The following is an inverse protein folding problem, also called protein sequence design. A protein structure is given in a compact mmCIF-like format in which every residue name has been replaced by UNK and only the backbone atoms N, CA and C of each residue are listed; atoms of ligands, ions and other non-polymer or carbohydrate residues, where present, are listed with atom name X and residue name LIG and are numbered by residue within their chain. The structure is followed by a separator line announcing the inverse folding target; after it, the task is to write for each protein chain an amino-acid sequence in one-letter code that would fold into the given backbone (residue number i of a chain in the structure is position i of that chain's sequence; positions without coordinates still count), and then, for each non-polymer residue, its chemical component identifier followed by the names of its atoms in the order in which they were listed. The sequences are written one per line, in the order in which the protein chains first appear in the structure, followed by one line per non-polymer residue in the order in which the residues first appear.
data_IF_772861886935
#
_entry.id   IF_772861886935
#
_cell.length_a   1.000
_cell.length_b   1.000
_cell.length_c   1.000
_cell.angle_alpha   90.00
_cell.angle_beta   90.00
_cell.angle_gamma   90.00
#
_symmetry.space_group_name_H-M   'P 1'
#
loop_
_entity.id
_entity.type
_entity.pdbx_description
1 polymer ?
#
# COMPACT_ATOMS: atom_id res chain seq x y z
N UNK A 1 4.56 23.61 0.86
CA UNK A 1 4.63 23.71 -0.63
C UNK A 1 3.33 23.55 -1.41
N UNK A 2 2.56 24.30 -2.04
CA UNK A 2 1.17 24.79 -1.95
C UNK A 2 0.53 23.79 -2.84
N UNK A 3 -0.68 23.31 -2.43
CA UNK A 3 -1.45 22.63 -2.93
C UNK A 3 -1.73 22.78 -4.44
N UNK A 4 -1.83 24.13 -4.93
CA UNK A 4 -1.54 24.42 -6.61
C UNK A 4 -0.55 23.87 -7.01
N UNK A 5 0.61 23.39 -6.75
CA UNK A 5 1.97 23.82 -7.14
C UNK A 5 1.68 21.39 -7.28
N UNK A 6 0.90 20.80 -6.64
CA UNK A 6 0.64 19.28 -6.74
C UNK A 6 -0.36 18.99 -7.76
N UNK A 7 -1.68 20.15 -7.89
CA UNK A 7 -2.45 19.69 -8.67
C UNK A 7 -2.03 19.79 -10.03
N UNK A 8 -1.71 21.28 -10.31
CA UNK A 8 -0.70 21.05 -11.93
C UNK A 8 0.10 19.93 -12.18
N UNK A 9 0.90 19.62 -11.38
CA UNK A 9 1.53 18.06 -11.46
C UNK A 9 0.46 17.05 -11.65
N UNK A 10 -0.59 16.58 -11.32
CA UNK A 10 -1.14 15.90 -11.12
C UNK A 10 -1.50 15.67 -12.31
N UNK A 11 -2.08 17.23 -12.81
CA UNK A 11 -2.78 17.41 -14.24
C UNK A 11 -2.57 16.79 -15.17
N UNK A 12 -0.82 17.93 -15.30
CA UNK A 12 0.40 17.37 -16.38
C UNK A 12 0.66 15.98 -16.31
N UNK A 13 0.99 15.19 -15.43
CA UNK A 13 1.00 13.69 -15.86
C UNK A 13 -0.33 12.84 -15.80
N UNK A 14 -1.48 13.26 -15.75
CA UNK A 14 -2.88 12.72 -16.36
C UNK A 14 -2.31 13.03 -18.06
N UNK A 15 -2.43 13.79 -17.85
CA UNK A 15 -2.14 14.31 -19.87
C UNK A 15 -1.25 13.65 -20.48
N UNK A 16 0.05 13.64 -19.77
CA UNK A 16 1.16 12.45 -20.58
C UNK A 16 0.52 11.24 -20.80
N UNK A 17 -0.11 10.81 -19.46
CA UNK A 17 -0.10 9.04 -19.95
C UNK A 17 -1.17 8.65 -21.46
N UNK A 18 -2.35 10.07 -21.84
CA UNK A 18 -3.05 10.04 -22.81
C UNK A 18 -2.06 10.38 -24.13
N UNK A 19 -1.18 10.39 -23.81
CA UNK A 19 -0.20 10.92 -25.18
C UNK A 19 0.57 9.95 -25.45
N UNK A 20 1.08 9.07 -24.80
CA UNK A 20 1.78 7.70 -24.90
C UNK A 20 0.67 6.17 -24.77
N UNK A 21 -0.63 6.25 -24.81
CA UNK A 21 -1.43 5.14 -24.74
C UNK A 21 -1.20 4.16 -23.76
N UNK A 22 -0.54 4.93 -22.51
CA UNK A 22 0.12 4.36 -21.13
C UNK A 22 -1.48 4.17 -20.02
N UNK A 23 -2.56 4.89 -19.96
CA UNK A 23 -3.54 5.62 -19.12
C UNK A 23 -4.14 3.53 -19.08
N UNK A 24 -4.50 3.58 -20.24
CA UNK A 24 -5.35 1.57 -19.78
C UNK A 24 -4.71 0.62 -19.18
N UNK A 25 -3.36 1.11 -19.51
CA UNK A 25 -2.46 -0.40 -18.60
C UNK A 25 -2.59 0.29 -17.08
N UNK A 26 -2.22 1.74 -16.66
CA UNK A 26 -2.15 1.95 -15.37
C UNK A 26 -4.16 2.01 -14.94
N UNK A 27 -4.81 1.95 -15.67
CA UNK A 27 -6.41 1.63 -15.37
C UNK A 27 -6.51 -0.22 -14.68
N UNK A 28 -5.90 -0.93 -16.08
CA UNK A 28 -5.98 -2.22 -15.15
C UNK A 28 -5.28 -2.50 -14.19
N UNK A 29 -4.13 -2.06 -13.82
CA UNK A 29 -3.02 -2.02 -12.81
C UNK A 29 -3.69 -1.31 -11.05
N UNK A 30 -4.57 -0.76 -11.56
CA UNK A 30 -5.51 0.13 -10.41
C UNK A 30 -6.52 -0.87 -10.21
N UNK A 31 -7.41 -1.82 -10.97
CA UNK A 31 -8.20 -2.58 -10.63
C UNK A 31 -7.72 -4.08 -10.77
N UNK A 32 -6.39 -4.25 -11.18
CA UNK A 32 -6.17 -5.34 -10.39
C UNK A 32 -5.11 -4.64 -8.17
N UNK A 33 -4.85 -4.03 -8.42
CA UNK A 33 -4.60 -3.47 -7.01
C UNK A 33 -5.56 -3.21 -5.89
N UNK A 34 -6.85 -2.74 -6.69
CA UNK A 34 -8.60 -3.14 -5.49
C UNK A 34 -8.54 -3.59 -4.53
N UNK A 35 -8.59 -5.25 -5.06
CA UNK A 35 -8.85 -6.59 -4.48
C UNK A 35 -8.07 -6.64 -3.56
N UNK A 36 -6.69 -6.14 -3.45
CA UNK A 36 -5.72 -6.28 -2.51
C UNK A 36 -5.45 -5.30 -1.31
N UNK A 37 -5.81 -4.24 -2.10
CA UNK A 37 -6.37 -3.02 -1.34
C UNK A 37 -7.45 -3.55 0.01
N UNK A 38 -8.94 -3.82 -0.59
CA UNK A 38 -9.55 -4.43 0.30
C UNK A 38 -9.08 -5.28 1.61
N UNK A 39 -8.42 -6.45 0.82
CA UNK A 39 -7.89 -7.23 2.02
C UNK A 39 -6.68 -6.89 2.98
N UNK A 40 -6.32 -5.64 2.65
CA UNK A 40 -5.04 -4.81 3.72
C UNK A 40 -5.83 -4.38 4.81
N UNK A 41 -6.70 -3.50 4.54
CA UNK A 41 -7.70 -3.21 5.85
C UNK A 41 -7.96 -4.05 6.82
N UNK A 42 -8.59 -5.17 6.98
CA UNK A 42 -9.21 -6.24 8.19
C UNK A 42 -7.76 -7.02 8.39
N UNK A 43 -6.18 -7.55 7.19
CA UNK A 43 -5.25 -7.66 7.92
C UNK A 43 -4.05 -6.77 9.09
N UNK A 44 -4.68 -5.59 8.63
CA UNK A 44 -3.82 -4.02 9.58
C UNK A 44 -4.69 -4.21 10.82
N UNK A 45 -6.06 -4.56 10.70
CA UNK A 45 -7.23 -4.39 12.18
C UNK A 45 -6.62 -5.25 13.14
N UNK A 46 -6.26 -6.51 12.29
CA UNK A 46 -6.05 -8.21 13.11
C UNK A 46 -4.35 -7.21 13.59
N UNK A 47 -4.01 -7.19 12.88
CA UNK A 47 -1.78 -6.51 13.19
C UNK A 47 -2.45 -5.69 14.41
N UNK A 48 -3.44 -4.72 14.54
CA UNK A 48 -3.97 -3.39 15.79
C UNK A 48 -4.01 -4.15 16.63
N UNK A 49 -5.06 -4.91 16.74
CA UNK A 49 -5.98 -5.25 17.62
C UNK A 49 -5.97 -7.00 17.84
N UNK A 50 -5.45 -7.26 18.77
CA UNK A 50 -5.85 -8.71 19.51
C UNK A 50 -7.33 -9.17 20.07
N UNK A 51 -8.13 -9.25 19.56
CA UNK A 51 -9.82 -9.43 20.09
C UNK A 51 -9.96 -10.61 21.46
N UNK A 52 -10.32 -10.21 22.33
CA UNK A 52 -10.41 -11.35 23.53
C UNK A 52 -11.80 -11.44 23.98
N UNK A 53 -12.26 -12.51 24.62
CA UNK A 53 -13.86 -12.93 24.73
C UNK A 53 -14.22 -11.94 25.79
N UNK A 54 -13.71 -11.00 26.39
CA UNK A 54 -14.10 -9.87 27.30
C UNK A 54 -14.11 -8.29 26.44
N UNK A 55 -13.07 -8.40 25.75
CA UNK A 55 -12.87 -7.32 24.79
C UNK A 55 -12.63 -7.49 23.51
N UNK A 56 -13.51 -7.13 22.62
CA UNK A 56 -12.89 -7.05 20.74
C UNK A 56 -12.28 -6.35 20.56
N UNK A 57 -11.71 -4.70 21.09
CA UNK A 57 -11.16 -3.80 20.96
C UNK A 57 -9.63 -3.72 21.06
N UNK A 58 -8.90 -4.78 22.09
CA UNK A 58 -8.04 -4.50 22.64
C UNK A 58 -6.91 -4.36 21.70
N UNK A 59 -5.94 -3.90 21.94
CA UNK A 59 -4.79 -3.50 21.12
C UNK A 59 -4.30 -4.83 21.51
N UNK A 60 -3.85 -5.24 20.30
CA UNK A 60 -2.07 -6.12 20.17
C UNK A 60 -0.87 -5.91 21.23
N UNK A 61 -1.05 -6.64 22.35
CA UNK A 61 0.22 -5.87 23.06
C UNK A 61 1.63 -6.66 22.34
N UNK A 62 1.56 -7.44 20.94
CA UNK A 62 2.55 -7.78 20.25
C UNK A 62 3.18 -9.32 21.43
N UNK A 63 2.55 -9.67 22.40
CA UNK A 63 3.20 -10.53 23.37
C UNK A 63 3.29 -12.16 22.69
N UNK A 64 2.30 -12.24 21.60
CA UNK A 64 2.15 -13.59 21.12
C UNK A 64 2.59 -13.66 19.63
N UNK A 65 4.05 -14.42 19.80
CA UNK A 65 4.86 -13.96 18.02
C UNK A 65 3.88 -14.82 17.73
N UNK A 66 3.13 -15.93 18.00
CA UNK A 66 2.38 -17.01 16.81
C UNK A 66 1.67 -16.29 16.12
N UNK A 67 0.41 -15.49 16.90
CA UNK A 67 -0.51 -14.59 16.12
C UNK A 67 0.13 -13.81 15.07
N UNK A 68 1.51 -12.49 15.61
CA UNK A 68 2.11 -11.85 14.89
C UNK A 68 2.71 -11.81 13.67
N UNK A 69 3.34 -13.90 13.59
CA UNK A 69 4.19 -14.38 12.72
C UNK A 69 2.60 -14.67 11.39
N UNK A 70 1.69 -15.10 11.82
CA UNK A 70 0.86 -15.31 11.70
C UNK A 70 0.26 -14.49 10.17
N UNK A 71 0.19 -13.04 11.00
CA UNK A 71 -0.15 -12.20 9.95
C UNK A 71 0.74 -11.60 9.24
N UNK A 72 2.03 -11.57 9.74
CA UNK A 72 2.91 -11.07 8.83
C UNK A 72 3.33 -12.04 7.31
N UNK A 73 3.21 -13.27 7.54
CA UNK A 73 2.94 -14.34 6.95
C UNK A 73 1.89 -14.67 5.79
N UNK A 74 0.10 -13.80 6.22
CA UNK A 74 -0.56 -13.33 5.38
C UNK A 74 -0.04 -12.00 4.59
N UNK A 75 0.54 -11.18 5.28
CA UNK A 75 1.41 -9.82 4.46
C UNK A 75 2.00 -10.19 3.28
N UNK A 76 2.84 -10.82 3.97
CA UNK A 76 3.88 -11.42 2.59
C UNK A 76 3.37 -11.77 1.43
N UNK A 77 2.00 -12.40 1.48
CA UNK A 77 1.57 -13.32 0.61
C UNK A 77 0.62 -12.27 -0.24
N UNK A 78 0.04 -11.03 0.32
CA UNK A 78 -0.40 -10.01 -0.04
C UNK A 78 0.75 -9.37 -1.09
N UNK A 79 2.02 -8.82 -0.59
CA UNK A 79 2.82 -8.44 -1.16
C UNK A 79 3.46 -9.10 -2.15
N UNK A 80 3.46 -10.30 -1.85
CA UNK A 80 3.56 -11.28 -3.28
C UNK A 80 2.99 -11.24 -4.48
N UNK A 81 1.50 -11.03 -4.45
CA UNK A 81 0.67 -10.72 -4.86
C UNK A 81 0.76 -9.28 -5.91
N UNK A 82 0.95 -8.15 -4.75
CA UNK A 82 1.33 -7.23 -5.22
C UNK A 82 2.39 -6.71 -6.21
N UNK A 83 3.63 -7.50 -6.36
CA UNK A 83 4.63 -7.50 -7.07
C UNK A 83 4.57 -7.44 -8.27
N UNK A 84 3.13 -8.40 -8.75
CA UNK A 84 3.11 -8.35 -10.78
C UNK A 84 2.25 -6.82 -10.75
N UNK A 85 1.51 -6.65 -10.15
CA UNK A 85 0.80 -5.16 -10.42
C UNK A 85 1.63 -4.49 -10.26
N UNK A 86 2.93 -4.33 -9.52
CA UNK A 86 3.93 -3.13 -9.40
C UNK A 86 4.71 -3.78 -10.30
N UNK A 87 5.42 -4.30 -10.62
CA UNK A 87 6.29 -4.62 -12.29
C UNK A 87 5.50 -4.12 -12.98
N UNK A 88 4.10 -4.42 -13.64
CA UNK A 88 3.32 -3.83 -15.07
C UNK A 88 3.39 -2.40 -14.73
N UNK A 89 3.01 -1.59 -13.70
CA UNK A 89 3.09 -0.28 -13.35
C UNK A 89 4.67 0.30 -13.21
N UNK A 90 5.35 -0.25 -13.06
CA UNK A 90 7.00 0.43 -13.17
C UNK A 90 7.51 0.39 -14.06
N UNK A 91 7.20 -0.39 -15.20
CA UNK A 91 7.44 -0.34 -16.42
C UNK A 91 6.58 0.60 -17.27
N UNK A 92 5.23 0.98 -17.10
CA UNK A 92 5.00 1.79 -18.02
C UNK A 92 5.19 3.17 -17.34
N UNK A 93 5.38 3.67 -15.92
CA UNK A 93 5.41 4.69 -15.75
C UNK A 93 6.58 4.59 -14.19
N UNK A 94 7.78 5.10 -14.58
CA UNK A 94 8.99 4.71 -13.39
C UNK A 94 9.12 5.32 -12.18
N UNK A 95 7.99 5.94 -11.77
CA UNK A 95 7.88 6.55 -10.39
C UNK A 95 7.47 5.51 -9.28
N UNK A 96 6.43 4.29 -10.17
CA UNK A 96 6.26 3.48 -9.30
C UNK A 96 7.24 2.32 -9.18
N UNK A 97 8.27 2.27 -9.32
CA UNK A 97 9.53 1.86 -9.06
C UNK A 97 9.79 1.97 -7.94
N UNK A 98 9.65 2.56 -6.99
CA UNK A 98 9.85 3.19 -5.87
C UNK A 98 9.15 2.14 -4.28
N UNK A 99 7.76 1.80 -5.07
CA UNK A 99 7.38 1.21 -4.01
C UNK A 99 7.63 0.06 -3.34
N UNK A 100 8.37 -0.79 -4.54
CA UNK A 100 8.39 -2.33 -4.17
C UNK A 100 9.33 -2.64 -3.23
N UNK A 101 10.45 -1.71 -3.51
CA UNK A 101 12.06 -1.85 -2.46
C UNK A 101 11.32 -1.33 -0.98
N UNK A 102 10.47 -0.49 -0.59
CA UNK A 102 10.44 -0.07 0.39
C UNK A 102 9.59 -0.79 0.91
N UNK A 103 8.29 -1.58 0.17
CA UNK A 103 7.62 -2.98 1.32
C UNK A 103 8.24 -3.61 1.60
N UNK A 104 9.24 -4.52 0.57
CA UNK A 104 9.98 -5.11 0.82
C UNK A 104 11.10 -4.92 1.79
N UNK A 105 11.67 -3.79 2.22
CA UNK A 105 12.69 -3.40 3.47
C UNK A 105 11.53 -3.39 4.69
N UNK A 106 10.67 -3.23 4.61
CA UNK A 106 9.19 -2.62 5.83
C UNK A 106 9.41 -4.65 6.32
N UNK A 107 8.98 -5.61 5.55
CA UNK A 107 8.60 -6.73 5.71
C UNK A 107 9.86 -7.19 6.20
N UNK A 108 11.46 -7.09 5.88
CA UNK A 108 12.43 -7.66 6.17
C UNK A 108 12.45 -7.28 7.63
N UNK A 109 12.29 -5.93 7.53
CA UNK A 109 12.27 -5.29 9.35
C UNK A 109 11.27 -5.63 10.10
N UNK A 110 10.28 -5.79 10.26
CA UNK A 110 9.38 -6.30 10.65
C UNK A 110 9.42 -8.18 10.88
N UNK A 111 10.22 -9.38 9.82
CA UNK A 111 10.51 -10.24 10.51
C UNK A 111 11.51 -10.43 11.45
N UNK A 112 12.51 -9.32 11.37
CA UNK A 112 13.68 -8.92 12.10
C UNK A 112 13.46 -9.19 13.08
N UNK A 113 11.93 -8.45 13.82
CA UNK A 113 11.30 -7.97 15.25
C UNK A 113 11.10 -6.55 15.33
N UNK A 114 11.28 -5.93 14.29
CA UNK A 114 10.87 -4.22 14.64
C UNK A 114 9.47 -4.36 14.08
N UNK A 115 8.26 -4.24 14.90
CA UNK A 115 7.21 -4.62 14.67
C UNK A 115 6.51 -3.19 14.58
N UNK A 116 7.56 -1.91 14.73
CA UNK A 116 6.77 -0.57 14.42
C UNK A 116 7.23 -0.58 12.48
N UNK A 117 7.81 -1.41 11.59
CA UNK A 117 7.50 -1.25 10.46
C UNK A 117 6.68 -1.75 9.82
N UNK A 118 5.57 -2.41 10.58
CA UNK A 118 4.19 -2.98 10.09
C UNK A 118 2.94 -1.46 9.46
N UNK A 119 3.19 -0.85 11.05
CA UNK A 119 2.15 0.62 11.08
C UNK A 119 2.26 1.66 11.53
N UNK A 120 3.88 1.12 11.94
CA UNK A 120 3.96 3.28 12.69
C UNK A 120 4.44 4.17 11.95
N UNK A 121 3.93 5.36 12.09
CA UNK A 121 3.76 6.60 12.01
C UNK A 121 5.60 6.87 11.31
N UNK A 122 6.58 6.17 12.61
CA UNK A 122 7.48 7.22 12.70
C UNK A 122 8.56 6.74 11.56
N UNK A 123 7.96 5.35 11.21
CA UNK A 123 9.56 4.76 9.88
C UNK A 123 8.32 4.55 8.40
N UNK A 124 9.15 4.02 7.43
CA UNK A 124 8.67 3.88 6.25
C UNK A 124 7.68 2.65 6.63
N UNK A 125 6.58 2.41 7.00
CA UNK A 125 6.63 1.18 7.70
C UNK A 125 5.78 0.14 6.46
N UNK A 126 5.10 -0.64 6.15
CA UNK A 126 4.21 -1.01 5.22
C UNK A 126 2.99 -0.34 4.73
N UNK A 127 2.12 -0.70 5.85
CA UNK A 127 1.08 0.20 6.05
C UNK A 127 1.38 2.21 4.76
N UNK A 128 2.30 2.29 5.24
CA UNK A 128 2.45 3.92 4.69
C UNK A 128 3.25 3.71 3.33
N UNK A 129 3.87 2.71 2.92
CA UNK A 129 3.97 2.84 1.72
C UNK A 129 2.81 2.06 0.31
N UNK A 130 1.92 1.30 1.37
CA UNK A 130 0.63 0.87 0.69
C UNK A 130 -0.16 2.48 0.41
N UNK A 131 -0.23 3.03 1.23
CA UNK A 131 -1.04 4.22 1.45
C UNK A 131 -0.63 5.27 0.53
N UNK A 132 0.59 5.28 0.34
CA UNK A 132 1.40 5.88 -0.63
C UNK A 132 1.09 5.40 -2.04
N UNK A 133 1.73 4.40 -2.57
CA UNK A 133 0.96 3.77 -3.75
C UNK A 133 -0.74 4.00 -3.88
N UNK A 134 -1.44 3.89 -3.13
CA UNK A 134 -3.01 4.38 -3.61
C UNK A 134 -2.87 5.50 -4.16
N UNK A 135 -2.44 6.25 -3.20
CA UNK A 135 -2.35 7.90 -3.37
C UNK A 135 -1.69 8.32 -4.79
N UNK A 136 -0.48 7.45 -5.56
CA UNK A 136 0.37 7.67 -6.58
C UNK A 136 -0.97 6.90 -7.56
N UNK A 137 -1.59 5.98 -7.42
CA UNK A 137 -2.35 5.31 -8.65
C UNK A 137 -3.48 6.22 -8.97
N UNK A 138 -4.37 7.02 -7.87
CA UNK A 138 -5.77 7.82 -8.12
C UNK A 138 -4.82 9.47 -8.39
N UNK A 139 -3.55 9.57 -7.85
CA UNK A 139 -3.19 11.08 -8.97
C UNK A 139 -2.57 10.57 -9.89
N UNK A 140 -1.95 9.24 -10.75
CA UNK A 140 -1.84 9.22 -11.96
C UNK A 140 -3.00 9.08 -12.81
N UNK A 141 -4.06 8.80 -12.05
CA UNK A 141 -5.40 8.60 -12.93
C UNK A 141 -6.22 9.94 -12.84
N UNK A 142 -6.21 10.98 -12.25
CA UNK A 142 -6.74 11.64 -12.14
C UNK A 142 -8.08 11.48 -11.39
N UNK A 143 -8.06 10.21 -10.11
CA UNK A 143 -9.13 9.72 -9.99
C UNK A 143 -9.22 11.02 -8.61
N UNK A 144 -10.51 11.21 -8.12
CA UNK A 144 -10.63 12.20 -7.03
C UNK A 144 -10.15 11.09 -5.70
N UNK A 145 -10.04 11.57 -4.18
CA UNK A 145 -9.75 10.70 -3.19
C UNK A 145 -11.57 10.21 -2.65
N UNK A 146 -11.45 9.30 -2.79
CA UNK A 146 -13.24 8.56 -1.77
C UNK A 146 -13.59 8.55 -3.07
N UNK A 147 -13.58 8.42 -3.95
CA UNK A 147 -14.23 7.84 -5.63
C UNK A 147 -13.89 6.18 -5.63
N UNK A 148 -13.11 5.81 -5.03
CA UNK A 148 -13.00 4.51 -5.18
C UNK A 148 -13.26 3.66 -4.26
N UNK A 149 -14.62 3.04 -4.62
CA UNK A 149 -15.28 2.26 -3.98
C UNK A 149 -15.58 0.43 -4.61
#
# INVERSE_FOLDING_TARGET
MTDLGRQHGEQMLSDDLDAHGTRQKVEEGHRCFLPLNQRLGPLMTRWQLRPTDDDPLVFNDHLDPLYDRAILHELDRLVAELRDVMTVLAAEVPRFGVHQPRIDTALARAWDGDHRWVDSPEVAAANLVWIQLHEDLLATLGIPRGADF
#
